data_IF_370945786082
#
_entry.id   IF_370945786082
#
_cell.length_a   1.000
_cell.length_b   1.000
_cell.length_c   1.000
_cell.angle_alpha   90.00
_cell.angle_beta   90.00
_cell.angle_gamma   90.00
#
_symmetry.space_group_name_H-M   'P 1'
#
loop_
_entity.id
_entity.type
_entity.pdbx_description
1 polymer ?
2 non-polymer ?
3 non-polymer ?
4 non-polymer ?
5 water ?
#
# COMPACT_ATOMS: atom_id res chain seq x y z
N UNK A 10 5.82 -16.30 -19.80
CA UNK A 10 5.69 -17.78 -19.86
C UNK A 10 4.48 -18.23 -19.05
N UNK A 11 3.75 -19.23 -19.54
CA UNK A 11 2.73 -19.89 -18.72
C UNK A 11 3.31 -21.17 -18.10
N UNK A 12 3.15 -21.33 -16.79
CA UNK A 12 3.63 -22.55 -16.13
C UNK A 12 2.67 -23.71 -16.38
N UNK A 13 3.19 -24.94 -16.50
CA UNK A 13 2.29 -26.05 -16.80
C UNK A 13 1.29 -26.29 -15.68
N UNK A 14 0.03 -26.51 -16.06
CA UNK A 14 -1.04 -26.66 -15.12
C UNK A 14 -0.80 -27.88 -14.22
N UNK A 15 -0.69 -27.66 -12.89
CA UNK A 15 -0.52 -28.81 -11.97
C UNK A 15 -1.72 -29.74 -12.04
N UNK A 16 -1.48 -31.05 -11.88
CA UNK A 16 -2.59 -31.96 -12.17
C UNK A 16 -3.79 -31.90 -11.21
N UNK A 17 -3.65 -31.31 -10.02
CA UNK A 17 -4.81 -31.17 -9.12
C UNK A 17 -5.77 -30.04 -9.52
N UNK A 18 -5.35 -29.16 -10.43
CA UNK A 18 -6.19 -28.02 -10.84
C UNK A 18 -7.10 -28.31 -12.03
N UNK A 19 -8.43 -28.28 -11.83
CA UNK A 19 -9.33 -28.52 -12.97
C UNK A 19 -9.29 -27.39 -14.01
N UNK A 20 -9.43 -27.76 -15.29
CA UNK A 20 -9.23 -26.79 -16.37
C UNK A 20 -10.29 -25.67 -16.39
N UNK A 21 -11.47 -25.94 -15.85
CA UNK A 21 -12.54 -24.94 -15.81
C UNK A 21 -12.26 -23.76 -14.85
N UNK A 22 -11.25 -23.90 -13.99
CA UNK A 22 -10.89 -22.81 -13.06
C UNK A 22 -9.74 -21.95 -13.57
N UNK A 23 -9.25 -22.23 -14.78
CA UNK A 23 -8.05 -21.55 -15.31
C UNK A 23 -8.41 -20.24 -16.01
N UNK A 24 -7.87 -19.16 -15.48
CA UNK A 24 -8.03 -17.82 -16.04
C UNK A 24 -6.67 -17.17 -15.91
N UNK A 25 -6.01 -16.96 -17.05
CA UNK A 25 -4.59 -16.59 -17.02
C UNK A 25 -4.37 -15.10 -16.82
N UNK A 26 -4.77 -14.63 -15.65
CA UNK A 26 -4.54 -13.24 -15.23
C UNK A 26 -3.06 -12.99 -14.88
N UNK A 27 -2.50 -11.90 -15.40
CA UNK A 27 -1.12 -11.49 -15.09
C UNK A 27 -1.12 -10.26 -14.18
N UNK A 28 -0.84 -10.48 -12.88
CA UNK A 28 -0.94 -9.38 -11.93
C UNK A 28 0.09 -8.27 -12.16
N UNK A 29 1.13 -8.54 -12.95
CA UNK A 29 2.15 -7.53 -13.24
C UNK A 29 1.97 -6.78 -14.56
N UNK A 30 1.00 -7.23 -15.35
CA UNK A 30 0.71 -6.66 -16.67
C UNK A 30 -0.68 -7.08 -17.15
N UNK A 31 -1.74 -6.66 -16.44
CA UNK A 31 -3.04 -7.18 -16.83
C UNK A 31 -3.48 -6.64 -18.18
N UNK A 32 -4.27 -7.41 -18.92
CA UNK A 32 -4.68 -6.91 -20.23
C UNK A 32 -5.57 -5.67 -20.05
N UNK A 33 -5.50 -4.71 -20.97
CA UNK A 33 -6.31 -3.46 -20.85
C UNK A 33 -6.07 -2.66 -19.54
N UNK A 34 -4.83 -2.76 -19.04
CA UNK A 34 -4.29 -1.85 -18.03
C UNK A 34 -4.53 -0.40 -18.46
N UNK A 35 -4.56 -0.17 -19.78
CA UNK A 35 -4.78 1.16 -20.35
C UNK A 35 -6.11 1.80 -19.90
N UNK A 36 -7.09 0.98 -19.56
CA UNK A 36 -8.41 1.44 -19.05
C UNK A 36 -8.43 1.88 -17.58
N UNK A 37 -7.31 1.69 -16.87
CA UNK A 37 -7.25 1.97 -15.44
C UNK A 37 -6.95 0.68 -14.71
N UNK A 38 -6.10 0.73 -13.69
CA UNK A 38 -5.66 -0.54 -13.09
C UNK A 38 -6.76 -1.25 -12.28
N UNK A 39 -7.56 -0.50 -11.52
CA UNK A 39 -8.68 -1.11 -10.80
C UNK A 39 -9.65 -1.80 -11.78
N UNK A 40 -9.94 -1.12 -12.89
CA UNK A 40 -10.79 -1.70 -13.96
C UNK A 40 -10.17 -2.98 -14.53
N UNK A 41 -8.85 -2.96 -14.68
CA UNK A 41 -8.14 -4.12 -15.23
C UNK A 41 -8.23 -5.32 -14.30
N UNK A 42 -8.18 -5.08 -12.98
CA UNK A 42 -8.35 -6.19 -12.03
C UNK A 42 -9.81 -6.63 -11.91
N UNK A 43 -10.73 -5.70 -12.11
CA UNK A 43 -12.14 -6.01 -11.95
C UNK A 43 -12.68 -6.98 -13.00
N UNK A 44 -11.88 -7.26 -14.05
CA UNK A 44 -12.21 -8.32 -15.02
C UNK A 44 -12.40 -9.66 -14.29
N UNK A 45 -11.70 -9.81 -13.16
CA UNK A 45 -11.81 -11.04 -12.36
C UNK A 45 -13.19 -11.22 -11.72
N UNK A 46 -14.02 -10.18 -11.78
CA UNK A 46 -15.33 -10.18 -11.12
C UNK A 46 -16.48 -10.19 -12.13
N UNK A 47 -16.17 -10.45 -13.39
CA UNK A 47 -17.23 -10.60 -14.39
C UNK A 47 -17.98 -11.92 -14.14
N UNK A 48 -19.24 -11.99 -14.56
CA UNK A 48 -20.15 -13.03 -14.06
C UNK A 48 -19.76 -14.47 -14.45
N UNK A 49 -18.93 -14.63 -15.48
CA UNK A 49 -18.47 -15.95 -15.91
C UNK A 49 -17.20 -16.40 -15.18
N UNK A 50 -16.71 -15.59 -14.26
CA UNK A 50 -15.47 -15.93 -13.54
C UNK A 50 -15.79 -16.51 -12.17
N UNK A 51 -15.29 -17.74 -11.87
CA UNK A 51 -15.48 -18.37 -10.56
C UNK A 51 -14.93 -17.49 -9.41
N UNK A 52 -15.38 -17.78 -8.19
CA UNK A 52 -14.92 -17.10 -6.96
C UNK A 52 -13.43 -17.36 -6.68
N UNK A 53 -12.94 -18.51 -7.15
CA UNK A 53 -11.55 -18.92 -6.94
C UNK A 53 -11.06 -19.49 -8.27
N UNK A 54 -10.01 -18.87 -8.83
CA UNK A 54 -9.43 -19.27 -10.12
C UNK A 54 -7.94 -19.57 -10.03
N UNK A 55 -7.40 -20.30 -11.01
CA UNK A 55 -5.96 -20.53 -11.12
C UNK A 55 -5.43 -19.79 -12.33
N UNK A 56 -4.37 -19.01 -12.16
CA UNK A 56 -3.64 -18.47 -13.33
C UNK A 56 -2.31 -19.19 -13.51
N UNK A 57 -1.93 -19.40 -14.78
CA UNK A 57 -0.65 -20.03 -15.08
C UNK A 57 0.47 -19.00 -15.23
N UNK A 58 0.14 -17.71 -15.07
CA UNK A 58 1.14 -16.65 -15.13
C UNK A 58 1.99 -16.60 -13.86
N UNK A 59 3.19 -16.05 -13.98
CA UNK A 59 4.03 -15.78 -12.81
C UNK A 59 4.30 -17.02 -11.93
N UNK A 60 4.50 -18.16 -12.60
CA UNK A 60 4.79 -19.42 -11.91
C UNK A 60 3.57 -20.27 -11.59
N UNK A 61 2.39 -19.65 -11.68
CA UNK A 61 1.11 -20.33 -11.43
C UNK A 61 0.66 -20.16 -9.98
N UNK A 62 -0.60 -19.78 -9.77
CA UNK A 62 -1.11 -19.48 -8.43
C UNK A 62 -2.62 -19.33 -8.42
N UNK A 63 -3.23 -19.52 -7.25
CA UNK A 63 -4.66 -19.23 -7.07
C UNK A 63 -4.88 -17.72 -6.97
N UNK A 64 -6.09 -17.27 -7.31
CA UNK A 64 -6.56 -15.92 -7.00
C UNK A 64 -7.98 -16.02 -6.45
N UNK A 65 -8.21 -15.51 -5.25
CA UNK A 65 -9.59 -15.37 -4.76
C UNK A 65 -10.13 -14.06 -5.34
N UNK A 66 -11.32 -14.11 -5.98
CA UNK A 66 -11.79 -12.94 -6.74
C UNK A 66 -12.88 -12.11 -6.06
N UNK A 67 -13.39 -12.60 -4.92
CA UNK A 67 -14.52 -11.97 -4.25
C UNK A 67 -14.21 -11.68 -2.79
N UNK A 68 -14.81 -10.60 -2.27
CA UNK A 68 -14.56 -10.14 -0.91
C UNK A 68 -14.75 -11.23 0.12
N UNK A 69 -15.79 -12.04 -0.01
CA UNK A 69 -16.06 -13.07 1.00
C UNK A 69 -14.89 -14.04 1.17
N UNK A 70 -14.34 -14.54 0.04
CA UNK A 70 -13.22 -15.49 0.10
C UNK A 70 -11.92 -14.80 0.51
N UNK A 71 -11.69 -13.59 0.01
CA UNK A 71 -10.51 -12.81 0.41
C UNK A 71 -10.48 -12.62 1.94
N UNK A 72 -11.60 -12.19 2.51
CA UNK A 72 -11.69 -12.03 3.97
C UNK A 72 -11.46 -13.36 4.69
N UNK A 73 -12.12 -14.43 4.24
CA UNK A 73 -12.02 -15.72 4.93
C UNK A 73 -10.60 -16.24 4.97
N UNK A 74 -9.89 -16.15 3.84
CA UNK A 74 -8.51 -16.65 3.78
C UNK A 74 -7.59 -15.83 4.67
N UNK A 75 -7.78 -14.52 4.70
CA UNK A 75 -6.97 -13.66 5.58
C UNK A 75 -7.21 -13.93 7.07
N UNK A 76 -8.41 -14.42 7.42
CA UNK A 76 -8.73 -14.83 8.79
C UNK A 76 -8.07 -16.17 9.16
N UNK A 77 -7.92 -17.04 8.18
CA UNK A 77 -7.50 -18.43 8.43
C UNK A 77 -5.98 -18.57 8.25
N UNK A 78 -5.21 -18.05 9.20
CA UNK A 78 -3.74 -18.10 9.12
C UNK A 78 -3.20 -19.53 9.30
N UNK A 79 -3.99 -20.41 9.91
CA UNK A 79 -3.57 -21.80 10.06
C UNK A 79 -3.38 -22.49 8.71
N UNK A 80 -4.25 -22.20 7.75
CA UNK A 80 -4.15 -22.77 6.40
C UNK A 80 -3.42 -21.86 5.41
N UNK A 81 -3.54 -20.55 5.61
CA UNK A 81 -3.02 -19.58 4.66
C UNK A 81 -1.94 -18.75 5.31
N UNK A 82 -0.71 -19.17 5.11
CA UNK A 82 0.45 -18.64 5.85
C UNK A 82 1.11 -17.43 5.16
N UNK A 83 1.61 -16.52 5.97
CA UNK A 83 2.37 -15.37 5.48
C UNK A 83 3.86 -15.66 5.29
N UNK A 84 4.29 -16.90 5.53
CA UNK A 84 5.72 -17.19 5.34
C UNK A 84 6.19 -16.83 3.93
N UNK A 85 5.33 -17.04 2.93
CA UNK A 85 5.63 -16.75 1.54
C UNK A 85 4.48 -15.94 0.90
N UNK A 86 4.44 -14.62 1.16
CA UNK A 86 3.28 -13.81 0.82
C UNK A 86 3.28 -13.14 -0.57
N UNK A 87 4.33 -13.36 -1.36
CA UNK A 87 4.45 -12.68 -2.65
C UNK A 87 4.51 -13.64 -3.82
N UNK A 88 3.92 -13.21 -4.92
CA UNK A 88 4.10 -13.85 -6.21
C UNK A 88 5.09 -12.96 -6.98
N UNK A 89 6.13 -13.56 -7.56
CA UNK A 89 6.41 -14.97 -7.70
C UNK A 89 7.04 -15.59 -6.43
N UNK A 90 7.00 -16.90 -6.34
CA UNK A 90 7.46 -17.63 -5.17
C UNK A 90 8.87 -17.23 -4.69
N UNK A 91 9.81 -17.06 -5.61
CA UNK A 91 11.18 -16.68 -5.23
C UNK A 91 11.30 -15.37 -4.41
N UNK A 92 10.50 -14.36 -4.75
CA UNK A 92 10.45 -13.13 -3.95
C UNK A 92 9.85 -13.37 -2.55
N UNK A 93 8.78 -14.15 -2.50
CA UNK A 93 8.10 -14.50 -1.22
C UNK A 93 9.03 -15.23 -0.27
N UNK A 94 9.91 -16.07 -0.84
CA UNK A 94 10.86 -16.87 -0.05
C UNK A 94 12.01 -16.08 0.63
N UNK A 95 12.59 -15.12 -0.08
CA UNK A 95 13.68 -14.27 0.45
C UNK A 95 13.21 -13.25 1.55
N UNK A 96 11.91 -13.04 1.60
CA UNK A 96 11.30 -11.99 2.40
C UNK A 96 11.21 -12.34 3.89
N UNK A 97 11.81 -11.52 4.76
CA UNK A 97 11.86 -11.81 6.20
C UNK A 97 11.44 -10.63 7.07
N UNK A 98 10.71 -9.68 6.50
CA UNK A 98 10.28 -8.48 7.25
C UNK A 98 9.35 -8.90 8.37
N UNK A 99 9.37 -8.13 9.46
CA UNK A 99 8.54 -8.39 10.66
C UNK A 99 7.59 -7.21 10.85
N UNK A 100 6.28 -7.48 11.05
CA UNK A 100 5.66 -8.80 11.29
C UNK A 100 5.10 -9.53 10.06
N UNK A 101 5.26 -8.92 8.87
CA UNK A 101 4.57 -9.37 7.67
C UNK A 101 4.91 -10.79 7.19
N UNK A 102 6.07 -11.34 7.56
CA UNK A 102 6.46 -12.69 7.11
C UNK A 102 6.18 -13.73 8.20
N UNK A 103 5.56 -13.29 9.29
CA UNK A 103 5.27 -14.17 10.43
C UNK A 103 3.79 -14.46 10.57
N UNK A 104 3.49 -15.64 11.11
CA UNK A 104 2.12 -15.98 11.42
C UNK A 104 1.89 -15.81 12.92
N UNK A 105 0.63 -15.58 13.32
CA UNK A 105 0.30 -15.79 14.75
C UNK A 105 0.58 -17.26 15.06
N UNK A 106 0.88 -17.59 16.32
CA UNK A 106 0.94 -16.74 17.51
C UNK A 106 2.17 -15.84 17.61
N UNK A 107 3.27 -16.21 16.94
CA UNK A 107 4.54 -15.48 17.14
C UNK A 107 4.41 -14.02 16.73
N UNK A 108 3.68 -13.78 15.66
CA UNK A 108 3.49 -12.41 15.14
C UNK A 108 2.90 -11.41 16.16
N UNK A 109 2.02 -11.91 17.04
CA UNK A 109 1.25 -11.06 17.96
C UNK A 109 2.04 -9.99 18.74
N UNK A 110 3.13 -10.40 19.40
CA UNK A 110 3.84 -9.44 20.22
C UNK A 110 4.81 -8.56 19.43
N UNK A 111 5.28 -9.04 18.27
CA UNK A 111 6.03 -8.20 17.35
C UNK A 111 5.13 -7.10 16.81
N UNK A 112 3.89 -7.46 16.47
CA UNK A 112 2.91 -6.47 16.05
C UNK A 112 2.67 -5.43 17.14
N UNK A 113 2.51 -5.89 18.38
CA UNK A 113 2.31 -5.01 19.51
C UNK A 113 3.44 -3.98 19.62
N UNK A 114 4.67 -4.41 19.39
CA UNK A 114 5.83 -3.50 19.50
C UNK A 114 5.82 -2.46 18.36
N UNK A 115 5.57 -2.91 17.14
CA UNK A 115 5.45 -2.01 15.99
C UNK A 115 4.34 -0.97 16.24
N UNK A 116 3.28 -1.38 16.93
CA UNK A 116 2.14 -0.47 17.19
C UNK A 116 2.50 0.70 18.08
N UNK A 117 3.50 0.51 18.94
CA UNK A 117 3.98 1.59 19.82
C UNK A 117 4.55 2.74 18.99
N UNK A 118 5.06 2.43 17.80
CA UNK A 118 5.76 3.48 17.04
C UNK A 118 4.94 4.09 15.89
N UNK A 119 3.87 3.43 15.47
CA UNK A 119 2.99 4.01 14.42
C UNK A 119 1.50 4.09 14.82
N UNK A 120 1.16 3.61 15.99
CA UNK A 120 -0.25 3.54 16.41
C UNK A 120 -0.93 4.87 16.67
N UNK A 121 -2.21 4.81 17.04
CA UNK A 121 -3.04 5.99 17.19
C UNK A 121 -2.44 7.16 18.03
N UNK A 122 -1.97 6.91 19.28
CA UNK A 122 -1.47 8.03 20.08
C UNK A 122 -0.28 8.77 19.45
N UNK A 123 0.57 8.04 18.72
CA UNK A 123 1.66 8.64 17.93
C UNK A 123 1.11 9.54 16.81
N UNK A 124 0.06 9.07 16.15
CA UNK A 124 -0.59 9.85 15.07
C UNK A 124 -1.14 11.19 15.60
N UNK A 125 -1.82 11.15 16.74
CA UNK A 125 -2.40 12.38 17.28
C UNK A 125 -1.32 13.42 17.52
N UNK A 126 -0.17 12.96 18.00
CA UNK A 126 0.96 13.84 18.26
C UNK A 126 1.60 14.38 16.99
N UNK A 127 1.58 13.60 15.90
CA UNK A 127 2.20 13.99 14.63
C UNK A 127 1.35 14.91 13.75
N UNK A 128 0.07 15.06 14.06
CA UNK A 128 -0.88 15.77 13.21
C UNK A 128 -0.34 17.09 12.66
N UNK A 129 0.12 17.96 13.55
CA UNK A 129 0.58 19.28 13.13
C UNK A 129 1.84 19.24 12.29
N UNK A 130 2.78 18.36 12.62
CA UNK A 130 3.99 18.19 11.79
C UNK A 130 3.68 17.68 10.38
N UNK A 131 2.67 16.83 10.27
CA UNK A 131 2.20 16.36 8.98
C UNK A 131 1.63 17.54 8.19
N UNK A 132 0.79 18.34 8.84
CA UNK A 132 0.20 19.52 8.19
C UNK A 132 1.28 20.50 7.75
N UNK A 133 2.26 20.76 8.61
CA UNK A 133 3.31 21.73 8.28
C UNK A 133 4.12 21.28 7.06
N UNK A 134 4.39 19.99 6.99
CA UNK A 134 5.09 19.42 5.87
C UNK A 134 4.25 19.55 4.58
N UNK A 135 2.97 19.18 4.64
CA UNK A 135 2.11 19.28 3.47
C UNK A 135 2.03 20.73 2.97
N UNK A 136 1.87 21.67 3.90
CA UNK A 136 1.80 23.09 3.56
C UNK A 136 3.08 23.59 2.86
N UNK A 137 4.23 23.21 3.39
CA UNK A 137 5.50 23.62 2.81
C UNK A 137 5.68 23.09 1.38
N UNK A 138 5.35 21.82 1.17
CA UNK A 138 5.42 21.26 -0.18
C UNK A 138 4.47 21.95 -1.16
N UNK A 139 3.21 22.15 -0.74
CA UNK A 139 2.20 22.74 -1.61
C UNK A 139 2.56 24.21 -1.92
N UNK A 140 3.06 24.94 -0.92
CA UNK A 140 3.41 26.36 -1.14
C UNK A 140 4.59 26.51 -2.10
N UNK A 141 5.50 25.54 -2.09
CA UNK A 141 6.65 25.58 -3.00
C UNK A 141 6.21 25.33 -4.45
N UNK A 142 5.10 24.62 -4.63
CA UNK A 142 4.58 24.28 -5.95
C UNK A 142 3.60 25.33 -6.47
N UNK A 143 2.81 25.89 -5.54
CA UNK A 143 1.67 26.73 -5.88
C UNK A 143 1.94 27.82 -6.95
N UNK A 144 3.02 28.62 -6.80
CA UNK A 144 3.14 29.71 -7.80
C UNK A 144 3.55 29.25 -9.21
N UNK A 145 4.02 28.00 -9.34
CA UNK A 145 4.50 27.47 -10.63
C UNK A 145 3.41 27.13 -11.64
N UNK A 146 2.19 26.89 -11.16
CA UNK A 146 1.06 26.55 -12.01
C UNK A 146 1.14 25.19 -12.69
N UNK A 147 2.11 24.39 -12.27
CA UNK A 147 2.23 22.98 -12.73
C UNK A 147 3.08 22.13 -11.80
N UNK A 148 2.89 20.82 -11.85
CA UNK A 148 3.78 19.86 -11.17
C UNK A 148 3.54 18.48 -11.76
N UNK A 149 4.49 17.59 -11.54
CA UNK A 149 4.18 16.17 -11.60
C UNK A 149 3.88 15.76 -10.15
N UNK A 150 2.59 15.58 -9.83
CA UNK A 150 2.18 15.41 -8.46
C UNK A 150 2.90 14.22 -7.81
N UNK A 151 3.02 13.13 -8.55
CA UNK A 151 3.61 11.91 -8.02
C UNK A 151 5.04 12.18 -7.57
N UNK A 152 5.81 12.86 -8.42
CA UNK A 152 7.20 13.18 -8.14
C UNK A 152 7.42 14.35 -7.16
N UNK A 153 6.59 15.40 -7.30
CA UNK A 153 6.85 16.67 -6.62
C UNK A 153 6.18 16.83 -5.26
N UNK A 154 5.14 16.02 -5.01
CA UNK A 154 4.46 16.04 -3.70
C UNK A 154 4.41 14.67 -3.08
N UNK A 155 3.92 13.69 -3.84
CA UNK A 155 3.66 12.38 -3.25
C UNK A 155 4.94 11.66 -2.79
N UNK A 156 5.97 11.64 -3.61
CA UNK A 156 7.24 10.97 -3.26
C UNK A 156 7.96 11.61 -2.07
N UNK A 157 8.08 12.96 -2.05
CA UNK A 157 8.76 13.54 -0.86
C UNK A 157 8.02 13.47 0.49
N UNK A 158 6.70 13.27 0.48
CA UNK A 158 5.86 13.43 1.67
C UNK A 158 6.01 12.28 2.72
N UNK A 159 5.70 11.03 2.35
CA UNK A 159 5.82 10.00 3.41
C UNK A 159 7.25 9.68 3.89
N UNK A 160 8.27 9.79 3.02
CA UNK A 160 9.66 9.61 3.46
C UNK A 160 10.05 10.65 4.54
N UNK A 161 9.63 11.89 4.36
CA UNK A 161 9.91 12.94 5.36
C UNK A 161 9.22 12.66 6.71
N UNK A 162 8.00 12.15 6.64
CA UNK A 162 7.29 11.70 7.84
C UNK A 162 8.05 10.56 8.54
N UNK A 163 8.55 9.59 7.77
CA UNK A 163 9.38 8.52 8.35
C UNK A 163 10.65 9.06 9.03
N UNK A 164 11.34 10.01 8.40
CA UNK A 164 12.57 10.55 9.00
C UNK A 164 12.30 11.17 10.35
N UNK A 165 11.14 11.84 10.48
CA UNK A 165 10.74 12.48 11.71
C UNK A 165 10.44 11.42 12.79
N UNK A 166 9.64 10.43 12.42
CA UNK A 166 9.31 9.30 13.30
C UNK A 166 10.58 8.59 13.81
N UNK A 167 11.52 8.35 12.89
CA UNK A 167 12.68 7.51 13.18
C UNK A 167 13.92 8.29 13.61
N UNK A 168 13.79 9.61 13.72
CA UNK A 168 14.91 10.46 14.17
C UNK A 168 16.13 10.35 13.28
N UNK A 169 15.91 10.36 11.96
CA UNK A 169 16.99 10.24 11.00
C UNK A 169 17.24 11.59 10.36
N UNK A 170 18.50 11.85 9.98
CA UNK A 170 18.79 13.18 9.45
C UNK A 170 18.25 13.40 8.03
N UNK A 171 17.76 14.61 7.78
CA UNK A 171 17.28 15.06 6.47
C UNK A 171 18.24 14.77 5.30
N UNK A 172 19.55 14.90 5.56
CA UNK A 172 20.58 14.61 4.54
C UNK A 172 20.54 13.19 4.01
N UNK A 173 19.97 12.27 4.80
CA UNK A 173 19.92 10.86 4.40
C UNK A 173 18.78 10.53 3.42
N UNK A 174 17.86 11.47 3.19
CA UNK A 174 16.67 11.17 2.38
C UNK A 174 16.99 10.62 0.97
N UNK A 175 17.85 11.31 0.19
CA UNK A 175 18.06 10.80 -1.19
C UNK A 175 18.64 9.37 -1.23
N UNK A 176 19.58 9.08 -0.34
CA UNK A 176 20.17 7.75 -0.27
C UNK A 176 19.12 6.71 0.14
N UNK A 177 18.29 7.04 1.14
CA UNK A 177 17.29 6.11 1.62
C UNK A 177 16.18 5.90 0.58
N UNK A 178 15.82 6.96 -0.14
CA UNK A 178 14.90 6.86 -1.27
C UNK A 178 15.46 5.97 -2.38
N UNK A 179 16.75 6.10 -2.67
CA UNK A 179 17.42 5.24 -3.64
C UNK A 179 17.33 3.75 -3.22
N UNK A 180 17.56 3.46 -1.94
CA UNK A 180 17.57 2.07 -1.47
C UNK A 180 16.16 1.46 -1.49
N UNK A 181 15.20 2.24 -1.02
CA UNK A 181 13.81 1.76 -1.06
C UNK A 181 13.24 1.59 -2.48
N UNK A 182 13.47 2.53 -3.38
CA UNK A 182 13.06 2.41 -4.79
C UNK A 182 13.60 1.15 -5.47
N UNK A 183 14.88 0.82 -5.23
CA UNK A 183 15.55 -0.41 -5.69
C UNK A 183 14.78 -1.68 -5.38
N UNK A 184 14.13 -1.68 -4.23
CA UNK A 184 13.44 -2.82 -3.69
C UNK A 184 11.99 -2.90 -4.19
N UNK A 185 11.27 -1.79 -4.13
CA UNK A 185 9.81 -1.78 -4.37
C UNK A 185 9.44 -1.45 -5.80
N UNK A 186 10.36 -0.88 -6.57
CA UNK A 186 10.14 -0.68 -8.00
C UNK A 186 11.22 -1.41 -8.81
N UNK A 187 11.25 -2.77 -8.73
CA UNK A 187 12.35 -3.51 -9.35
C UNK A 187 12.38 -3.37 -10.87
N UNK A 188 13.57 -3.22 -11.45
CA UNK A 188 13.72 -3.12 -12.90
C UNK A 188 14.30 -4.41 -13.51
N UNK A 189 14.47 -5.43 -12.68
CA UNK A 189 15.05 -6.71 -13.13
C UNK A 189 16.55 -6.81 -12.97
N UNK A 190 17.20 -5.73 -12.51
CA UNK A 190 18.67 -5.70 -12.37
C UNK A 190 19.18 -6.28 -11.07
N UNK A 191 18.29 -6.41 -10.09
CA UNK A 191 18.65 -7.04 -8.81
C UNK A 191 17.48 -7.77 -8.16
N UNK A 192 17.80 -8.86 -7.49
CA UNK A 192 16.78 -9.68 -6.82
C UNK A 192 16.26 -8.93 -5.61
N UNK A 193 15.09 -9.34 -5.11
CA UNK A 193 14.63 -8.80 -3.85
C UNK A 193 15.72 -8.95 -2.77
N UNK A 194 16.33 -10.15 -2.73
CA UNK A 194 17.32 -10.47 -1.71
C UNK A 194 18.51 -9.49 -1.74
N UNK A 195 18.97 -9.14 -2.94
CA UNK A 195 20.06 -8.17 -3.10
C UNK A 195 19.63 -6.79 -2.62
N UNK A 196 18.43 -6.36 -3.02
CA UNK A 196 17.96 -5.04 -2.61
C UNK A 196 17.77 -4.98 -1.08
N UNK A 197 17.35 -6.10 -0.49
CA UNK A 197 17.11 -6.17 0.95
C UNK A 197 18.43 -6.03 1.70
N UNK A 198 19.46 -6.70 1.21
CA UNK A 198 20.75 -6.61 1.86
C UNK A 198 21.30 -5.18 1.83
N UNK A 199 21.17 -4.49 0.69
CA UNK A 199 21.62 -3.11 0.58
C UNK A 199 20.83 -2.19 1.57
N UNK A 200 19.52 -2.39 1.71
CA UNK A 200 18.73 -1.67 2.72
C UNK A 200 19.19 -1.99 4.15
N UNK A 201 19.38 -3.28 4.44
CA UNK A 201 19.85 -3.69 5.75
C UNK A 201 21.22 -3.10 6.11
N UNK A 202 22.10 -2.95 5.11
CA UNK A 202 23.42 -2.34 5.33
C UNK A 202 23.35 -0.91 5.86
N UNK A 203 22.35 -0.15 5.44
CA UNK A 203 22.10 1.17 6.01
C UNK A 203 21.57 1.11 7.46
N UNK A 204 20.62 0.22 7.71
CA UNK A 204 19.93 0.12 9.00
C UNK A 204 20.77 -0.51 10.10
N UNK A 205 21.65 -1.43 9.72
CA UNK A 205 22.42 -2.21 10.72
C UNK A 205 23.23 -1.32 11.68
N UNK A 206 24.05 -0.38 11.15
CA UNK A 206 24.82 0.47 12.09
C UNK A 206 23.99 1.37 13.00
N UNK A 207 22.86 1.86 12.48
CA UNK A 207 22.00 2.77 13.25
C UNK A 207 21.34 2.04 14.43
N UNK A 208 20.94 0.80 14.17
CA UNK A 208 20.41 -0.08 15.21
C UNK A 208 21.46 -0.38 16.30
N UNK A 209 22.70 -0.68 15.87
CA UNK A 209 23.84 -0.89 16.78
C UNK A 209 24.02 0.35 17.70
N UNK A 210 24.05 1.52 17.07
CA UNK A 210 24.23 2.79 17.77
C UNK A 210 23.15 3.06 18.80
N UNK A 211 21.91 2.72 18.45
CA UNK A 211 20.77 3.06 19.28
C UNK A 211 20.44 2.01 20.33
N UNK A 212 21.06 0.84 20.20
CA UNK A 212 21.02 -0.14 21.28
C UNK A 212 22.05 0.23 22.35
N UNK A 213 23.15 0.85 21.94
CA UNK A 213 24.17 1.34 22.87
C UNK A 213 23.76 2.64 23.57
N UNK A 214 23.23 3.58 22.79
CA UNK A 214 22.82 4.87 23.34
C UNK A 214 21.39 5.14 22.81
N UNK A 215 20.39 4.55 23.47
CA UNK A 215 19.01 4.73 22.96
C UNK A 215 18.50 6.16 23.13
N UNK A 216 17.73 6.62 22.14
CA UNK A 216 16.97 7.87 22.25
C UNK A 216 15.48 7.57 22.37
N UNK A 217 14.65 8.50 21.92
CA UNK A 217 13.18 8.33 22.03
C UNK A 217 12.50 8.18 20.65
N UNK A 218 13.30 7.99 19.62
CA UNK A 218 12.79 7.82 18.25
C UNK A 218 12.28 6.40 18.03
N UNK A 219 11.62 6.16 16.88
CA UNK A 219 11.03 4.86 16.58
C UNK A 219 12.04 3.70 16.54
N UNK A 220 13.24 3.95 15.98
CA UNK A 220 14.26 2.89 15.88
C UNK A 220 14.77 2.49 17.27
N UNK A 221 15.02 3.49 18.12
CA UNK A 221 15.40 3.22 19.52
C UNK A 221 14.34 2.41 20.25
N UNK A 222 13.06 2.78 20.07
CA UNK A 222 11.97 2.04 20.73
C UNK A 222 11.93 0.59 20.25
N UNK A 223 11.98 0.39 18.94
CA UNK A 223 11.97 -0.96 18.38
C UNK A 223 13.20 -1.77 18.81
N UNK A 224 14.39 -1.18 18.70
CA UNK A 224 15.63 -1.94 18.87
C UNK A 224 15.89 -2.33 20.33
N UNK A 225 15.23 -1.64 21.25
CA UNK A 225 15.35 -1.90 22.69
C UNK A 225 14.08 -2.50 23.30
N UNK A 226 13.14 -2.93 22.45
CA UNK A 226 11.87 -3.48 22.91
C UNK A 226 11.97 -4.87 23.51
N UNK A 227 10.86 -5.31 24.11
CA UNK A 227 10.71 -6.65 24.67
C UNK A 227 9.67 -7.38 23.85
N UNK A 228 9.97 -8.62 23.48
CA UNK A 228 9.04 -9.44 22.72
C UNK A 228 8.98 -10.85 23.30
N UNK A 229 7.76 -11.34 23.52
CA UNK A 229 7.58 -12.68 24.08
C UNK A 229 8.47 -12.92 25.31
N UNK A 230 8.49 -11.94 26.22
CA UNK A 230 9.20 -12.00 27.50
C UNK A 230 10.72 -11.99 27.49
N UNK A 231 11.32 -11.36 26.47
CA UNK A 231 12.79 -11.28 26.36
C UNK A 231 13.18 -10.12 25.42
N UNK A 232 14.46 -9.69 25.45
CA UNK A 232 14.86 -8.59 24.56
C UNK A 232 14.80 -8.95 23.08
N UNK A 233 14.36 -8.00 22.26
CA UNK A 233 14.41 -8.17 20.82
C UNK A 233 15.89 -8.30 20.39
N UNK A 234 16.15 -9.13 19.39
CA UNK A 234 17.50 -9.27 18.84
C UNK A 234 17.79 -8.17 17.82
N UNK A 235 19.08 -7.96 17.55
CA UNK A 235 19.51 -6.99 16.52
C UNK A 235 18.93 -7.37 15.15
N UNK A 236 18.95 -8.67 14.85
CA UNK A 236 18.36 -9.21 13.61
C UNK A 236 16.86 -8.88 13.49
N UNK A 237 16.08 -9.18 14.53
CA UNK A 237 14.65 -8.88 14.54
C UNK A 237 14.35 -7.37 14.43
N UNK A 238 15.16 -6.54 15.11
CA UNK A 238 14.98 -5.11 15.03
C UNK A 238 15.17 -4.59 13.61
N UNK A 239 16.20 -5.08 12.92
CA UNK A 239 16.43 -4.70 11.51
C UNK A 239 15.28 -5.13 10.58
N UNK A 240 14.78 -6.34 10.78
CA UNK A 240 13.68 -6.86 9.99
C UNK A 240 12.39 -6.07 10.22
N UNK A 241 12.20 -5.56 11.44
CA UNK A 241 11.06 -4.69 11.76
C UNK A 241 11.23 -3.29 11.15
N UNK A 242 12.43 -2.74 11.30
CA UNK A 242 12.71 -1.38 10.81
C UNK A 242 12.59 -1.29 9.30
N UNK A 243 13.00 -2.34 8.59
CA UNK A 243 12.86 -2.40 7.14
C UNK A 243 11.39 -2.25 6.74
N UNK A 244 10.51 -2.97 7.43
CA UNK A 244 9.08 -2.87 7.16
C UNK A 244 8.51 -1.50 7.55
N UNK A 245 8.89 -0.97 8.70
CA UNK A 245 8.38 0.32 9.13
C UNK A 245 8.72 1.40 8.12
N UNK A 246 9.88 1.27 7.49
CA UNK A 246 10.29 2.20 6.46
C UNK A 246 9.49 2.00 5.16
N UNK A 247 9.47 0.78 4.63
CA UNK A 247 8.86 0.50 3.34
C UNK A 247 7.32 0.60 3.33
N UNK A 248 6.69 0.23 4.45
CA UNK A 248 5.23 0.04 4.48
C UNK A 248 4.40 1.29 4.23
N UNK A 249 4.98 2.42 4.58
CA UNK A 249 4.29 3.69 4.45
C UNK A 249 4.73 4.50 3.28
N UNK A 250 5.56 3.92 2.38
CA UNK A 250 6.01 4.70 1.22
C UNK A 250 5.16 4.53 -0.03
N UNK A 251 5.38 3.45 -0.79
CA UNK A 251 4.69 3.28 -2.10
C UNK A 251 3.17 3.25 -2.01
N UNK A 252 2.66 2.66 -0.93
CA UNK A 252 1.22 2.68 -0.65
C UNK A 252 0.69 4.10 -0.64
N UNK A 253 1.27 4.96 0.19
CA UNK A 253 0.83 6.36 0.31
C UNK A 253 1.10 7.14 -0.98
N UNK A 254 2.30 7.00 -1.57
CA UNK A 254 2.62 7.71 -2.82
C UNK A 254 1.58 7.41 -3.91
N UNK A 255 1.30 6.13 -4.11
CA UNK A 255 0.47 5.70 -5.22
C UNK A 255 -0.98 5.99 -4.90
N UNK A 256 -1.38 5.84 -3.63
CA UNK A 256 -2.78 6.11 -3.29
C UNK A 256 -3.10 7.61 -3.45
N UNK A 257 -2.23 8.48 -2.94
CA UNK A 257 -2.42 9.92 -3.15
C UNK A 257 -2.53 10.24 -4.65
N UNK A 258 -1.69 9.59 -5.45
CA UNK A 258 -1.71 9.82 -6.90
C UNK A 258 -3.03 9.40 -7.54
N UNK A 259 -3.57 8.22 -7.19
CA UNK A 259 -4.88 7.81 -7.74
C UNK A 259 -5.96 8.81 -7.35
N UNK A 260 -5.90 9.28 -6.10
CA UNK A 260 -6.90 10.21 -5.56
C UNK A 260 -6.85 11.56 -6.29
N UNK A 261 -5.65 12.06 -6.51
CA UNK A 261 -5.48 13.39 -7.15
C UNK A 261 -5.82 13.31 -8.65
N UNK A 262 -5.56 12.15 -9.27
CA UNK A 262 -5.93 11.94 -10.67
C UNK A 262 -7.46 12.00 -10.80
N UNK A 263 -8.16 11.28 -9.91
CA UNK A 263 -9.61 11.32 -9.90
C UNK A 263 -10.14 12.74 -9.71
N UNK A 264 -9.63 13.44 -8.70
CA UNK A 264 -10.10 14.81 -8.45
C UNK A 264 -9.81 15.80 -9.59
N UNK A 265 -8.66 15.64 -10.25
CA UNK A 265 -8.34 16.46 -11.44
C UNK A 265 -9.33 16.26 -12.59
N UNK A 266 -9.81 15.03 -12.72
CA UNK A 266 -10.71 14.62 -13.80
C UNK A 266 -12.18 14.81 -13.46
N UNK A 267 -12.50 15.10 -12.19
CA UNK A 267 -13.89 15.19 -11.74
C UNK A 267 -14.16 16.52 -11.02
N UNK A 268 -14.31 17.61 -11.80
CA UNK A 268 -14.55 18.91 -11.13
C UNK A 268 -15.79 18.92 -10.21
N UNK A 269 -16.81 18.11 -10.51
CA UNK A 269 -18.00 18.02 -9.62
C UNK A 269 -17.74 17.41 -8.24
N UNK A 270 -16.92 16.36 -8.17
CA UNK A 270 -16.50 15.80 -6.88
C UNK A 270 -15.54 16.76 -6.16
N UNK A 271 -14.65 17.38 -6.91
CA UNK A 271 -13.74 18.40 -6.36
C UNK A 271 -14.54 19.53 -5.70
N UNK A 272 -15.55 20.01 -6.42
CA UNK A 272 -16.41 21.11 -5.94
C UNK A 272 -17.15 20.74 -4.65
N UNK A 273 -17.58 19.49 -4.56
CA UNK A 273 -18.24 19.00 -3.37
C UNK A 273 -17.35 19.19 -2.13
N UNK A 274 -16.05 18.87 -2.26
CA UNK A 274 -15.12 18.98 -1.15
C UNK A 274 -14.66 20.41 -0.84
N UNK A 275 -14.63 21.24 -1.87
CA UNK A 275 -14.36 22.68 -1.74
C UNK A 275 -15.48 23.35 -0.94
N UNK A 276 -16.72 23.02 -1.28
CA UNK A 276 -17.87 23.63 -0.62
C UNK A 276 -18.16 23.02 0.76
N UNK A 277 -17.85 21.74 0.93
CA UNK A 277 -18.16 21.03 2.18
C UNK A 277 -16.89 20.31 2.67
N UNK A 278 -15.89 21.07 3.16
CA UNK A 278 -14.63 20.39 3.55
C UNK A 278 -14.81 19.39 4.69
N UNK A 279 -15.90 19.53 5.46
CA UNK A 279 -16.19 18.57 6.53
C UNK A 279 -16.45 17.14 5.99
N UNK A 280 -16.73 17.02 4.69
CA UNK A 280 -16.96 15.69 4.07
C UNK A 280 -15.66 14.99 3.65
N UNK A 281 -14.53 15.69 3.79
CA UNK A 281 -13.24 15.11 3.36
C UNK A 281 -12.89 13.78 4.05
N UNK A 282 -13.13 13.67 5.38
CA UNK A 282 -12.91 12.32 5.99
C UNK A 282 -13.73 11.19 5.37
N UNK A 283 -15.02 11.40 5.16
CA UNK A 283 -15.83 10.39 4.45
C UNK A 283 -15.32 10.16 3.01
N UNK A 284 -14.97 11.24 2.32
CA UNK A 284 -14.41 11.16 0.96
C UNK A 284 -13.13 10.31 0.92
N UNK A 285 -12.27 10.50 1.91
CA UNK A 285 -11.05 9.71 2.07
C UNK A 285 -11.38 8.22 2.10
N UNK A 286 -12.42 7.85 2.87
CA UNK A 286 -12.78 6.43 2.95
C UNK A 286 -13.33 5.89 1.63
N UNK A 287 -14.18 6.66 0.96
CA UNK A 287 -14.68 6.26 -0.35
C UNK A 287 -13.56 6.13 -1.41
N UNK A 288 -12.56 7.00 -1.35
CA UNK A 288 -11.42 6.92 -2.27
C UNK A 288 -10.54 5.72 -1.94
N UNK A 289 -10.39 5.42 -0.65
CA UNK A 289 -9.68 4.17 -0.22
C UNK A 289 -10.32 2.91 -0.75
N UNK A 290 -11.65 2.92 -0.80
CA UNK A 290 -12.35 1.81 -1.41
C UNK A 290 -12.16 1.77 -2.93
N UNK A 291 -12.45 2.87 -3.61
CA UNK A 291 -12.47 2.87 -5.08
C UNK A 291 -11.06 2.76 -5.70
N UNK A 292 -10.07 3.34 -5.04
CA UNK A 292 -8.70 3.32 -5.57
C UNK A 292 -7.76 2.48 -4.71
N UNK A 293 -8.34 1.44 -4.12
CA UNK A 293 -7.58 0.39 -3.41
C UNK A 293 -6.50 -0.19 -4.35
N UNK A 294 -5.38 -0.61 -3.79
CA UNK A 294 -4.19 -0.79 -4.62
C UNK A 294 -3.24 -1.93 -4.23
N UNK A 295 -3.47 -2.59 -3.10
CA UNK A 295 -2.53 -3.65 -2.64
C UNK A 295 -3.04 -5.04 -3.00
N UNK A 296 -2.12 -5.93 -3.41
CA UNK A 296 -2.46 -7.33 -3.66
C UNK A 296 -1.32 -8.25 -3.25
N UNK A 297 -1.35 -8.75 -2.01
CA UNK A 297 -0.38 -9.80 -1.67
C UNK A 297 -1.15 -11.07 -1.39
N UNK A 298 -0.55 -12.03 -0.71
CA UNK A 298 -1.24 -13.30 -0.53
C UNK A 298 -0.56 -14.17 0.48
N UNK A 299 -0.73 -15.48 0.29
CA UNK A 299 -0.39 -16.47 1.32
C UNK A 299 0.04 -17.76 0.64
N UNK A 300 0.58 -18.68 1.44
CA UNK A 300 0.98 -20.00 0.97
C UNK A 300 0.25 -21.08 1.78
N UNK A 301 -0.25 -22.12 1.12
CA UNK A 301 -0.96 -23.22 1.80
C UNK A 301 -0.04 -24.05 2.71
N UNK A 302 -0.43 -24.18 3.97
CA UNK A 302 0.33 -24.95 4.95
C UNK A 302 0.05 -26.46 4.86
N UNK A 303 -1.03 -26.81 4.17
CA UNK A 303 -1.47 -28.21 4.05
C UNK A 303 -2.49 -28.32 2.93
N UNK A 304 -2.78 -29.54 2.47
CA UNK A 304 -3.88 -29.72 1.53
C UNK A 304 -5.16 -29.29 2.24
N UNK A 305 -6.05 -28.65 1.49
CA UNK A 305 -7.23 -28.03 2.09
C UNK A 305 -8.30 -27.80 1.05
N UNK A 306 -9.52 -28.22 1.35
CA UNK A 306 -10.67 -27.91 0.50
C UNK A 306 -11.33 -26.60 0.96
N UNK A 307 -11.35 -25.62 0.06
CA UNK A 307 -11.77 -24.26 0.35
C UNK A 307 -12.83 -23.87 -0.68
N UNK A 308 -14.05 -23.59 -0.22
CA UNK A 308 -15.19 -23.33 -1.13
C UNK A 308 -15.27 -24.30 -2.33
N UNK A 309 -15.17 -25.59 -2.04
CA UNK A 309 -15.35 -26.63 -3.04
C UNK A 309 -14.17 -26.87 -3.95
N UNK A 310 -13.04 -26.18 -3.70
CA UNK A 310 -11.84 -26.30 -4.53
C UNK A 310 -10.69 -26.96 -3.76
N UNK A 311 -10.05 -27.97 -4.35
CA UNK A 311 -8.92 -28.63 -3.68
C UNK A 311 -7.62 -27.83 -3.86
N UNK A 312 -7.10 -27.32 -2.74
CA UNK A 312 -5.82 -26.62 -2.68
C UNK A 312 -4.78 -27.61 -2.17
N UNK A 313 -3.56 -27.53 -2.68
CA UNK A 313 -2.48 -28.40 -2.20
C UNK A 313 -1.46 -27.67 -1.36
N UNK A 314 -0.92 -28.36 -0.36
CA UNK A 314 0.18 -27.84 0.44
C UNK A 314 1.27 -27.22 -0.45
N UNK A 315 1.65 -25.98 -0.13
CA UNK A 315 2.67 -25.27 -0.92
C UNK A 315 2.15 -24.44 -2.11
N UNK A 316 0.88 -24.58 -2.47
CA UNK A 316 0.30 -23.69 -3.50
C UNK A 316 0.33 -22.26 -2.94
N UNK A 317 0.55 -21.29 -3.83
CA UNK A 317 0.38 -19.89 -3.46
C UNK A 317 -0.99 -19.41 -3.85
N UNK A 318 -1.54 -18.48 -3.06
CA UNK A 318 -2.83 -17.89 -3.36
C UNK A 318 -2.71 -16.37 -3.22
N UNK A 319 -3.03 -15.66 -4.30
CA UNK A 319 -3.11 -14.20 -4.29
C UNK A 319 -4.48 -13.82 -3.71
N UNK A 320 -4.48 -12.93 -2.71
CA UNK A 320 -5.71 -12.51 -2.05
C UNK A 320 -5.80 -11.01 -2.16
N UNK A 321 -6.30 -10.50 -3.31
CA UNK A 321 -6.07 -9.06 -3.58
C UNK A 321 -6.90 -8.14 -2.64
N UNK A 322 -6.21 -7.40 -1.77
CA UNK A 322 -6.91 -6.49 -0.87
C UNK A 322 -7.77 -5.53 -1.70
N UNK A 323 -7.27 -5.20 -2.89
CA UNK A 323 -7.96 -4.30 -3.81
C UNK A 323 -9.37 -4.74 -4.18
N UNK A 324 -9.58 -6.06 -4.33
CA UNK A 324 -10.84 -6.54 -4.91
C UNK A 324 -12.09 -6.53 -4.03
N UNK A 325 -11.92 -6.64 -2.71
CA UNK A 325 -13.06 -6.77 -1.81
C UNK A 325 -14.04 -5.62 -1.97
N UNK A 326 -13.54 -4.38 -1.96
CA UNK A 326 -14.40 -3.21 -2.05
C UNK A 326 -14.95 -2.94 -3.44
N UNK A 327 -14.32 -3.51 -4.47
CA UNK A 327 -14.78 -3.39 -5.85
C UNK A 327 -15.83 -4.45 -6.20
N UNK A 328 -16.00 -5.43 -5.31
CA UNK A 328 -16.95 -6.53 -5.50
C UNK A 328 -18.35 -5.95 -5.39
N UNK A 329 -19.20 -6.12 -6.42
CA UNK A 329 -20.61 -5.65 -6.34
C UNK A 329 -21.41 -6.29 -5.20
N UNK A 330 -21.00 -7.48 -4.77
CA UNK A 330 -21.57 -8.13 -3.60
C UNK A 330 -21.30 -7.35 -2.28
N UNK A 331 -20.28 -6.50 -2.27
CA UNK A 331 -19.93 -5.73 -1.07
C UNK A 331 -20.42 -4.28 -1.14
N UNK A 332 -20.42 -3.72 -2.34
CA UNK A 332 -20.83 -2.33 -2.56
C UNK A 332 -21.53 -2.20 -3.90
N UNK A 333 -22.77 -1.74 -3.90
CA UNK A 333 -23.54 -1.58 -5.15
C UNK A 333 -22.92 -0.49 -6.04
N UNK A 334 -22.95 -0.73 -7.36
CA UNK A 334 -22.34 0.15 -8.37
C UNK A 334 -20.90 0.46 -7.97
N UNK A 335 -20.06 -0.57 -7.83
CA UNK A 335 -18.75 -0.37 -7.17
C UNK A 335 -17.79 0.58 -7.87
N UNK A 336 -17.91 0.80 -9.18
CA UNK A 336 -17.01 1.75 -9.85
C UNK A 336 -17.41 3.24 -9.71
N UNK A 337 -18.61 3.50 -9.22
CA UNK A 337 -19.14 4.85 -8.97
C UNK A 337 -18.58 5.38 -7.65
N UNK A 338 -18.09 6.62 -7.66
CA UNK A 338 -17.62 7.29 -6.44
C UNK A 338 -18.77 8.12 -5.87
N UNK A 339 -19.16 7.83 -4.64
CA UNK A 339 -20.11 8.68 -3.92
C UNK A 339 -19.62 8.87 -2.51
N UNK A 340 -19.24 10.11 -2.20
CA UNK A 340 -18.69 10.41 -0.88
C UNK A 340 -19.69 10.25 0.28
N UNK A 341 -20.99 10.13 -0.03
CA UNK A 341 -22.02 9.93 1.00
C UNK A 341 -22.53 8.48 1.13
N UNK A 342 -21.83 7.55 0.47
CA UNK A 342 -22.08 6.12 0.62
C UNK A 342 -22.27 5.74 2.09
N UNK A 343 -23.37 5.07 2.42
CA UNK A 343 -23.70 4.83 3.83
C UNK A 343 -22.84 3.79 4.54
N UNK A 344 -22.43 2.78 3.79
CA UNK A 344 -21.61 1.71 4.34
C UNK A 344 -20.51 1.45 3.33
N UNK A 345 -19.34 1.99 3.60
CA UNK A 345 -18.21 1.87 2.67
C UNK A 345 -17.43 0.63 3.08
N UNK A 346 -17.66 -0.48 2.39
CA UNK A 346 -17.01 -1.75 2.71
C UNK A 346 -15.73 -1.96 1.89
N UNK A 347 -14.64 -2.29 2.55
CA UNK A 347 -13.37 -2.51 1.83
C UNK A 347 -12.39 -3.29 2.71
N UNK A 348 -11.38 -3.87 2.08
CA UNK A 348 -10.20 -4.38 2.80
C UNK A 348 -8.90 -3.72 2.30
N UNK A 349 -8.95 -2.41 2.13
CA UNK A 349 -7.83 -1.69 1.54
C UNK A 349 -6.59 -1.76 2.40
N UNK A 350 -6.80 -1.81 3.72
CA UNK A 350 -5.67 -1.93 4.68
C UNK A 350 -5.47 -3.38 5.14
N UNK A 351 -6.05 -4.29 4.38
CA UNK A 351 -5.97 -5.72 4.67
C UNK A 351 -7.04 -6.18 5.66
N UNK A 352 -6.80 -7.36 6.25
CA UNK A 352 -7.84 -8.00 7.05
C UNK A 352 -7.22 -9.12 7.86
N UNK A 353 -7.77 -9.41 9.03
CA UNK A 353 -7.19 -10.48 9.86
C UNK A 353 -6.05 -9.97 10.72
N UNK A 354 -5.19 -10.88 11.12
CA UNK A 354 -4.14 -10.57 12.11
C UNK A 354 -3.12 -9.54 11.65
N UNK A 355 -2.95 -9.36 10.34
CA UNK A 355 -1.99 -8.37 9.79
C UNK A 355 -2.60 -7.05 9.36
N UNK A 356 -3.89 -6.83 9.63
CA UNK A 356 -4.51 -5.52 9.29
C UNK A 356 -3.55 -4.35 9.55
N UNK A 357 -3.34 -3.51 8.54
CA UNK A 357 -2.32 -2.46 8.55
C UNK A 357 -2.23 -1.69 9.86
N UNK A 358 -1.07 -1.69 10.49
CA UNK A 358 -0.84 -0.86 11.67
C UNK A 358 -0.76 0.63 11.37
N UNK A 359 -0.34 0.96 10.15
CA UNK A 359 -0.18 2.37 9.76
C UNK A 359 -1.45 3.03 9.24
N UNK A 360 -2.60 2.35 9.35
CA UNK A 360 -3.84 2.86 8.74
C UNK A 360 -4.27 4.23 9.29
N UNK A 361 -4.01 4.49 10.58
CA UNK A 361 -4.38 5.76 11.16
C UNK A 361 -3.47 6.87 10.68
N UNK A 362 -2.17 6.60 10.63
CA UNK A 362 -1.22 7.53 10.06
C UNK A 362 -1.56 7.81 8.59
N UNK A 363 -1.87 6.75 7.85
CA UNK A 363 -2.22 6.91 6.42
C UNK A 363 -3.45 7.80 6.21
N UNK A 364 -4.51 7.59 7.00
CA UNK A 364 -5.69 8.43 6.84
C UNK A 364 -5.36 9.90 7.15
N UNK A 365 -4.50 10.17 8.13
CA UNK A 365 -4.12 11.58 8.41
C UNK A 365 -3.31 12.17 7.24
N UNK A 366 -2.36 11.39 6.70
CA UNK A 366 -1.61 11.85 5.51
C UNK A 366 -2.56 12.21 4.35
N UNK A 367 -3.55 11.34 4.12
CA UNK A 367 -4.52 11.54 3.04
C UNK A 367 -5.41 12.79 3.28
N UNK A 368 -6.03 12.85 4.47
CA UNK A 368 -6.98 13.90 4.77
C UNK A 368 -6.26 15.25 4.82
N UNK A 369 -5.09 15.28 5.45
CA UNK A 369 -4.30 16.54 5.51
C UNK A 369 -3.90 17.02 4.11
N UNK A 370 -3.48 16.08 3.26
CA UNK A 370 -3.12 16.43 1.88
C UNK A 370 -4.32 17.02 1.14
N UNK A 371 -5.46 16.33 1.18
CA UNK A 371 -6.63 16.81 0.47
C UNK A 371 -7.10 18.16 0.99
N UNK A 372 -7.15 18.31 2.31
CA UNK A 372 -7.63 19.58 2.90
C UNK A 372 -6.72 20.75 2.50
N UNK A 373 -5.41 20.52 2.60
CA UNK A 373 -4.43 21.58 2.28
C UNK A 373 -4.37 21.89 0.79
N UNK A 374 -4.43 20.85 -0.04
CA UNK A 374 -4.40 21.08 -1.49
C UNK A 374 -5.65 21.84 -1.95
N UNK A 375 -6.82 21.37 -1.51
CA UNK A 375 -8.07 21.97 -1.97
C UNK A 375 -8.25 23.42 -1.50
N UNK A 376 -7.63 23.78 -0.37
CA UNK A 376 -7.63 25.15 0.21
C UNK A 376 -6.72 26.10 -0.59
N UNK A 377 -5.58 25.58 -1.04
CA UNK A 377 -4.55 26.45 -1.67
C UNK A 377 -4.67 26.45 -3.18
N UNK A 378 -4.99 25.28 -3.75
CA UNK A 378 -5.07 25.10 -5.21
C UNK A 378 -6.39 24.38 -5.52
N UNK A 379 -7.53 25.10 -5.38
CA UNK A 379 -8.84 24.43 -5.52
C UNK A 379 -9.17 23.97 -6.92
N UNK A 380 -8.57 24.63 -7.91
CA UNK A 380 -8.93 24.44 -9.29
C UNK A 380 -7.70 23.97 -10.08
N UNK A 381 -7.72 22.71 -10.48
CA UNK A 381 -6.60 22.11 -11.23
C UNK A 381 -7.07 21.07 -12.21
N UNK A 382 -6.22 20.76 -13.18
CA UNK A 382 -6.57 19.83 -14.23
C UNK A 382 -5.39 18.96 -14.56
N UNK A 383 -5.65 17.88 -15.28
CA UNK A 383 -4.61 17.11 -15.95
C UNK A 383 -4.01 18.03 -17.03
N UNK A 384 -2.69 17.99 -17.18
CA UNK A 384 -2.01 18.80 -18.21
C UNK A 384 -2.62 18.54 -19.59
N UNK A 385 -2.84 19.62 -20.37
CA UNK A 385 -3.38 19.49 -21.72
C UNK A 385 -2.56 18.44 -22.49
N UNK A 386 -3.24 17.46 -23.08
CA UNK A 386 -2.57 16.47 -23.92
C UNK A 386 -1.98 15.25 -23.21
N UNK A 387 -1.99 15.26 -21.87
CA UNK A 387 -1.41 14.13 -21.13
C UNK A 387 -2.39 12.97 -21.02
N UNK A 388 -1.87 11.75 -21.14
CA UNK A 388 -2.65 10.53 -20.87
C UNK A 388 -2.00 9.84 -19.67
N UNK A 389 -2.77 9.64 -18.60
CA UNK A 389 -2.18 9.03 -17.38
C UNK A 389 -1.97 7.50 -17.50
N UNK A 390 -0.76 7.04 -17.17
CA UNK A 390 -0.36 5.64 -17.30
C UNK A 390 -0.35 5.01 -15.92
N UNK A 391 -0.98 3.85 -15.77
CA UNK A 391 -1.00 3.12 -14.47
C UNK A 391 0.01 1.96 -14.52
N UNK A 392 0.36 1.44 -13.35
CA UNK A 392 1.22 0.28 -13.25
C UNK A 392 0.57 -0.73 -12.28
N UNK A 393 0.83 -2.02 -12.50
CA UNK A 393 0.19 -3.09 -11.71
C UNK A 393 1.21 -3.99 -11.03
N UNK A 394 0.88 -4.45 -9.83
CA UNK A 394 1.79 -5.33 -9.09
C UNK A 394 1.30 -5.57 -7.68
N UNK A 395 2.23 -5.81 -6.76
CA UNK A 395 1.86 -5.96 -5.33
C UNK A 395 1.27 -4.64 -4.81
N UNK A 396 1.86 -3.51 -5.20
CA UNK A 396 1.26 -2.19 -4.96
C UNK A 396 1.09 -1.52 -6.32
N UNK A 397 -0.16 -1.44 -6.77
CA UNK A 397 -0.45 -0.83 -8.08
C UNK A 397 -0.33 0.69 -7.94
N UNK A 398 -0.14 1.40 -9.06
CA UNK A 398 0.20 2.82 -8.95
C UNK A 398 0.05 3.63 -10.23
N UNK A 399 0.52 4.87 -10.14
CA UNK A 399 0.44 5.87 -11.20
C UNK A 399 1.89 6.20 -11.59
N UNK A 400 2.19 6.08 -12.88
CA UNK A 400 3.57 6.31 -13.36
C UNK A 400 4.02 7.77 -13.22
N UNK A 401 3.12 8.69 -13.56
CA UNK A 401 3.36 10.14 -13.47
C UNK A 401 2.00 10.85 -13.52
N UNK A 402 1.92 12.00 -12.89
CA UNK A 402 0.67 12.75 -12.83
C UNK A 402 0.87 14.25 -13.07
N UNK A 403 1.03 14.62 -14.33
CA UNK A 403 1.18 16.06 -14.65
C UNK A 403 -0.12 16.86 -14.43
N UNK A 404 -0.05 17.82 -13.50
CA UNK A 404 -1.18 18.68 -13.19
C UNK A 404 -0.87 20.12 -13.58
N UNK A 405 -1.90 20.89 -13.88
CA UNK A 405 -1.74 22.32 -14.17
C UNK A 405 -2.86 23.12 -13.49
N UNK A 406 -2.56 24.38 -13.21
CA UNK A 406 -3.54 25.32 -12.64
C UNK A 406 -3.10 26.74 -12.97
N UNK A 407 -4.05 27.66 -12.88
CA UNK A 407 -3.75 29.08 -12.97
C UNK A 407 -3.42 29.61 -11.59
N UNK A 408 -2.15 30.04 -11.34
CA UNK A 408 -1.77 30.57 -10.02
C UNK A 408 -2.64 31.74 -9.52
N UNK A 409 -3.38 32.40 -10.42
CA UNK A 409 -4.28 33.49 -10.04
C UNK A 409 -5.53 32.99 -9.30
N UNK A 410 -5.85 31.70 -9.48
CA UNK A 410 -7.00 31.06 -8.82
C UNK A 410 -6.59 30.39 -7.50
N UNK A 411 -5.30 30.48 -7.16
CA UNK A 411 -4.77 29.92 -5.91
C UNK A 411 -4.65 30.99 -4.83
N UNK A 412 -4.35 30.55 -3.61
CA UNK A 412 -4.05 31.49 -2.54
C UNK A 412 -2.99 30.96 -1.61
N UNK A 413 -1.97 31.77 -1.36
CA UNK A 413 -0.96 31.45 -0.34
C UNK A 413 -1.59 31.62 1.04
N UNK A 414 -1.83 30.48 1.72
CA UNK A 414 -2.46 30.48 3.06
C UNK A 414 -1.42 30.39 4.20
X LIG B 1 0.38 -4.04 6.75
X LIG B 1 -1.89 -1.53 3.26
X LIG B 1 0.03 2.60 4.93
X LIG B 1 2.71 0.07 8.15
X LIG B 1 -0.41 -3.70 5.68
X LIG B 1 -1.25 -4.63 4.93
X LIG B 1 -1.88 -3.92 3.97
X LIG B 1 -1.46 -2.54 4.08
X LIG B 1 -2.89 -4.45 2.94
X LIG B 1 -1.43 -6.14 5.27
X LIG B 1 -0.56 -7.03 4.38
X LIG B 1 -0.76 -8.51 4.64
X LIG B 1 0.10 -9.30 4.16
X LIG B 1 -1.77 -8.92 5.27
X LIG B 1 -1.61 -0.20 3.44
X LIG B 1 -2.14 0.89 2.65
X LIG B 1 -1.63 2.04 3.12
X LIG B 1 -0.70 1.69 4.20
X LIG B 1 -3.18 0.68 1.52
X LIG B 1 -1.82 3.50 2.67
X LIG B 1 -2.78 3.92 1.81
X LIG B 1 0.93 2.26 5.96
X LIG B 1 1.78 3.20 6.69
X LIG B 1 2.56 2.50 7.54
X LIG B 1 2.19 1.10 7.39
X LIG B 1 1.82 4.73 6.53
X LIG B 1 3.58 3.11 8.53
X LIG B 1 4.78 2.54 8.62
X LIG B 1 2.29 -1.24 8.11
X LIG B 1 2.78 -2.28 8.98
X LIG B 1 2.05 -3.55 8.54
X LIG B 1 1.20 -3.16 7.45
X LIG B 1 3.85 -2.17 10.08
X LIG B 1 2.24 -4.97 9.12
X LIG B 1 1.26 -5.32 10.20
X LIG B 1 1.46 -6.79 10.56
X LIG B 1 0.95 -7.18 11.63
X LIG B 1 2.08 -7.58 9.80
X LIG B 1 -0.56 -2.44 5.13
X LIG B 1 -0.72 0.32 4.35
X LIG B 1 1.19 1.00 6.43
X LIG B 1 1.35 -1.78 7.24
X LIG B 1 0.26 -0.71 5.82
X LIG C 1 9.90 -15.92 3.61
X LIG D 1 2.74 -3.87 3.34
X LIG D 1 2.90 -5.36 3.04
X LIG D 1 2.14 -5.70 1.75
X LIG D 1 4.40 -5.63 2.83
X LIG D 1 3.22 -3.05 2.13
X LIG D 1 2.44 -3.41 0.86
X LIG D 1 4.72 -3.30 1.91
X LIG D 1 2.66 -4.90 0.55
X LIG D 1 4.92 -4.79 1.63
X LIG D 1 4.15 -5.18 0.35
X LIG D 1 11.45 -13.00 -10.92
X LIG D 1 11.78 -11.85 -10.22
X LIG D 1 10.88 -10.79 -10.17
X LIG D 1 10.22 -13.09 -11.58
X LIG D 1 9.31 -12.01 -11.53
X LIG D 1 9.64 -10.85 -10.82
X LIG D 1 8.74 -9.77 -10.74
X LIG D 1 7.51 -9.86 -11.41
X LIG D 1 7.16 -11.02 -12.11
X LIG D 1 8.07 -12.10 -12.17
X LIG D 1 9.98 -14.30 -12.29
X LIG D 1 10.08 -15.59 -11.63
X LIG D 1 9.69 -14.25 -13.72
X LIG D 1 6.40 -4.98 1.45
X LIG D 1 7.00 -4.45 0.37
X LIG D 1 8.44 -4.56 0.11
X LIG D 1 8.66 -5.84 -0.68
X LIG D 1 8.75 -5.52 -2.15
X LIG D 1 8.33 -6.72 -2.98
X LIG D 1 8.18 -6.36 -4.45
X LIG D 1 8.53 -7.55 -5.33
X LIG D 1 7.84 -7.44 -6.68
X LIG D 1 8.03 -8.71 -7.51
X LIG D 1 9.20 -8.62 -8.36
X LIG D 1 8.06 -7.42 -10.31
X LIG D 1 9.08 -8.39 -9.95
X LIG D 1 10.36 -7.92 -10.44
X LIG D 1 7.06 -5.57 2.29
X LIG D 1 3.08 -1.66 2.38
#
# INVERSE_FOLDING_TARGET
TTETIQSNANLAPLPPHVPEHLVFDFDMYNPSNLSAGVQEAWAVLQESNVPDLVWTRCNGGHWIATRGQLIREAYEDYRHFSSECPFIPREAGEAYDFIPTSMDPPEQRQFRALANQVVGMPVVDKLENRIQELACSLIESLRPQGQCNFTEDYAEPFPIRIFMLLAGLPEEDIPHLKYLTDQMTRPDGSMTFAEAKEALYDYLIPIIEQRRQKPGTDAISIVANGQVNGRPITSDEAKRMCGLLLVGGLDTVVNFLSFSMEFLAKSPEHRQELIERPERIPAACEELLRRFSLVADGRILTSDYEFHGVQLKKGDQILLPQMLSGLDERENAAPMHVDFSRQKVSHTTFGHGSHLCLGQHLARREIIVTLKEWLTRIPDFSIAPGAQIQHKSGIVSGVQALPLVWDPATTKAV
HEM CHA CHB CHC CHD C1A C2A C3A C4A CMA CAA CBA CGA O1A O2A C1B C2B C3B C4B CMB CAB CBB C1C C2C C3C C4C CMC CAC CBC C1D C2D C3D C4D CMD CAD CBD CGD O1D O2D NA NB NC ND FE
K K
SAW C1 C2 C3 C4 C5 C6 C7 C8 C9 C10 C11 C12 C13 C14 C15 C16 C17 C18 C19 C20 N21 C22 C23 C24 N25 C26 C27 C28 C29 C30 C31 C32 C33 N34 O35 S36 O37 O38 O39
#
